data_IF_132732798060
#
_entry.id   IF_132732798060
#
_cell.length_a   1.000
_cell.length_b   1.000
_cell.length_c   1.000
_cell.angle_alpha   90.00
_cell.angle_beta   90.00
_cell.angle_gamma   90.00
#
_symmetry.space_group_name_H-M   'P 1'
#
loop_
_entity.id
_entity.type
_entity.pdbx_description
1 polymer ?
#
# COMPACT_ATOMS: atom_id res chain seq x y z
N UNK A 1 3.76 2.21 2.44
CA UNK A 1 4.32 2.81 1.41
C UNK A 1 3.94 4.50 1.48
N UNK A 2 4.92 5.86 1.39
CA UNK A 2 4.51 6.75 1.30
C UNK A 2 3.80 7.25 -0.01
N UNK A 3 2.28 6.82 -0.62
CA UNK A 3 2.12 7.08 -1.54
C UNK A 3 1.34 8.37 -1.82
N UNK A 4 0.98 9.46 -2.90
CA UNK A 4 0.10 10.72 -2.94
C UNK A 4 -0.93 10.02 -2.83
N UNK A 5 -1.43 11.33 -1.58
CA UNK A 5 -3.06 11.04 -1.19
C UNK A 5 -3.15 12.87 -1.37
N UNK A 6 -4.53 13.02 -2.06
CA UNK A 6 -4.62 14.29 -2.52
C UNK A 6 -4.73 14.73 -1.25
N UNK A 7 -5.36 14.95 -0.53
CA UNK A 7 -5.39 15.41 0.73
C UNK A 7 -4.36 16.08 2.37
N UNK A 8 -2.94 15.31 1.34
CA UNK A 8 -1.57 15.42 2.21
C UNK A 8 -0.54 15.93 0.55
N UNK A 9 -0.53 16.83 0.70
CA UNK A 9 0.31 17.85 -0.70
C UNK A 9 0.96 19.03 0.08
N UNK A 10 2.14 19.37 0.38
CA UNK A 10 2.70 20.37 0.74
C UNK A 10 2.92 21.39 -0.92
N UNK A 11 2.89 22.64 -0.54
CA UNK A 11 2.73 23.39 -1.47
C UNK A 11 4.17 24.75 -1.04
N UNK A 12 5.61 24.55 -1.57
CA UNK A 12 6.60 25.65 -1.50
C UNK A 12 6.32 26.87 -2.64
N UNK A 13 6.18 27.64 -2.20
CA UNK A 13 6.51 29.02 -3.14
C UNK A 13 7.73 30.10 -2.68
N UNK A 14 8.44 30.77 -3.70
CA UNK A 14 9.12 31.51 -3.31
C UNK A 14 9.49 32.96 -3.76
N UNK A 15 8.73 32.82 -4.95
CA UNK A 15 8.32 34.37 -5.71
C UNK A 15 6.87 34.50 -5.72
N UNK A 16 6.56 35.93 -6.09
CA UNK A 16 5.62 36.36 -6.11
C UNK A 16 4.40 35.73 -7.38
N UNK A 17 5.40 35.52 -8.69
CA UNK A 17 5.24 34.36 -9.75
C UNK A 17 4.67 33.11 -8.77
N UNK A 18 5.10 32.39 -8.39
CA UNK A 18 5.04 31.26 -7.73
C UNK A 18 3.53 31.28 -6.74
N UNK A 19 3.56 32.51 -5.98
CA UNK A 19 2.25 32.73 -5.06
C UNK A 19 1.24 32.84 -5.72
N UNK A 20 1.38 33.59 -7.00
CA UNK A 20 -0.08 33.39 -8.04
C UNK A 20 -0.31 31.75 -8.18
N UNK A 21 0.78 30.94 -8.98
CA UNK A 21 0.39 29.74 -9.58
C UNK A 21 0.33 28.88 -8.32
N UNK A 22 0.62 29.16 -7.14
CA UNK A 22 0.21 28.09 -5.99
C UNK A 22 -1.42 28.36 -5.47
N UNK A 23 -2.20 29.92 -5.65
CA UNK A 23 -3.20 29.97 -5.55
C UNK A 23 -4.03 29.57 -6.37
N UNK A 24 -3.65 29.71 -7.85
CA UNK A 24 -4.64 28.87 -9.14
C UNK A 24 -4.38 27.46 -8.73
N UNK A 25 -3.29 26.75 -8.19
CA UNK A 25 -3.72 25.39 -7.45
C UNK A 25 -4.59 25.10 -6.69
N UNK A 26 -4.30 25.64 -5.69
CA UNK A 26 -4.97 25.27 -4.55
C UNK A 26 -6.86 25.44 -4.62
N UNK A 27 -7.21 26.19 -5.64
CA UNK A 27 -8.47 26.60 -6.05
C UNK A 27 -9.15 25.43 -6.27
N UNK A 28 -7.75 24.29 -7.14
CA UNK A 28 -8.12 23.06 -7.81
C UNK A 28 -8.33 21.56 -6.77
N UNK A 29 -7.11 22.27 -5.93
CA UNK A 29 -6.58 20.88 -5.39
C UNK A 29 -6.28 21.67 -3.72
N UNK A 30 -7.02 20.36 -2.76
CA UNK A 30 -6.34 20.39 -1.20
C UNK A 30 -4.93 20.57 -0.71
N UNK A 31 -4.54 22.09 -0.87
CA UNK A 31 -3.01 21.79 -0.99
C UNK A 31 -2.54 22.90 0.23
N UNK A 32 -1.68 22.62 1.29
CA UNK A 32 -1.29 23.11 2.31
C UNK A 32 -0.13 24.39 1.98
N UNK A 33 -0.57 25.43 1.46
CA UNK A 33 0.50 26.44 0.99
C UNK A 33 1.20 26.71 1.67
N UNK A 34 2.58 27.23 1.45
CA UNK A 34 3.66 27.95 2.11
C UNK A 34 4.46 28.84 1.66
N UNK A 35 4.58 29.78 1.89
CA UNK A 35 5.43 30.72 1.64
C UNK A 35 6.19 31.84 2.70
N UNK A 36 7.16 32.98 2.06
CA UNK A 36 7.85 33.40 2.90
C UNK A 36 7.00 34.77 3.62
N UNK A 37 7.04 35.21 5.08
CA UNK A 37 6.27 36.28 5.42
C UNK A 37 6.65 37.95 4.56
N UNK A 38 7.61 38.07 3.60
CA UNK A 38 7.43 38.92 2.70
C UNK A 38 6.64 38.81 1.54
N UNK A 39 6.06 37.42 1.10
CA UNK A 39 5.11 36.98 0.28
C UNK A 39 3.71 36.85 0.71
N UNK A 40 3.22 36.98 2.04
CA UNK A 40 2.45 36.60 2.66
C UNK A 40 1.14 36.62 1.75
N UNK A 41 -0.10 35.97 2.14
CA UNK A 41 -1.23 35.93 1.62
C UNK A 41 -2.18 34.88 2.48
N UNK A 42 -3.60 35.29 2.42
CA UNK A 42 -4.46 34.68 2.79
C UNK A 42 -4.41 32.85 2.92
N UNK A 43 -4.19 32.27 3.49
CA UNK A 43 -4.69 30.75 3.71
C UNK A 43 -3.19 30.11 3.52
N UNK A 44 -2.38 30.92 3.34
CA UNK A 44 -0.85 30.58 3.26
C UNK A 44 0.00 30.67 4.54
N UNK A 45 0.96 29.58 4.57
CA UNK A 45 1.71 29.27 6.14
C UNK A 45 2.88 30.10 5.92
N UNK A 46 3.75 30.91 6.97
CA UNK A 46 4.86 31.20 6.67
C UNK A 46 5.56 30.14 7.46
N UNK A 47 7.01 30.53 6.56
CA UNK A 47 7.88 29.91 6.61
C UNK A 47 8.73 29.53 8.16
N UNK A 48 7.74 29.28 9.11
CA UNK A 48 8.25 29.05 10.66
C UNK A 48 9.92 28.03 10.92
N UNK A 49 10.74 28.92 10.99
CA UNK A 49 12.19 28.82 11.28
C UNK A 49 12.66 28.74 10.11
N UNK A 50 12.78 28.99 8.83
CA UNK A 50 12.68 29.28 7.17
C UNK A 50 12.46 28.43 6.72
N UNK A 51 12.91 28.58 5.57
CA UNK A 51 12.21 27.50 4.34
C UNK A 51 12.51 26.34 4.30
N UNK A 52 13.86 25.91 4.96
CA UNK A 52 14.64 24.66 4.95
C UNK A 52 14.18 23.74 6.35
N UNK A 53 13.84 24.46 7.23
CA UNK A 53 12.22 23.65 8.87
C UNK A 53 11.23 23.43 8.02
N UNK A 54 10.62 24.44 7.60
CA UNK A 54 9.76 23.95 6.68
C UNK A 54 9.06 22.66 5.44
N UNK A 55 10.09 22.96 5.03
CA UNK A 55 10.75 21.73 3.55
C UNK A 55 10.92 20.08 4.59
N UNK A 56 11.77 20.58 5.74
CA UNK A 56 12.08 19.12 6.23
C UNK A 56 10.91 18.92 7.03
N UNK A 57 10.00 19.69 8.14
CA UNK A 57 8.38 19.26 8.51
C UNK A 57 7.75 18.46 7.55
N UNK A 58 7.40 19.31 6.60
CA UNK A 58 6.71 18.81 5.52
C UNK A 58 7.50 17.68 5.16
N UNK A 59 8.40 17.24 4.18
CA UNK A 59 9.03 16.08 4.14
C UNK A 59 8.60 14.40 4.85
N UNK A 60 8.24 15.02 6.12
CA UNK A 60 8.38 13.93 7.72
C UNK A 60 6.77 13.83 7.57
N UNK A 61 6.01 14.56 7.18
CA UNK A 61 4.30 14.51 7.58
C UNK A 61 3.18 14.71 6.37
N UNK A 62 3.91 14.96 5.07
CA UNK A 62 3.24 14.64 4.04
C UNK A 62 3.29 13.99 3.13
N UNK A 63 2.61 13.06 2.25
CA UNK A 63 2.89 12.47 1.55
C UNK A 63 3.18 13.28 -0.40
N UNK A 64 3.30 13.80 -0.46
CA UNK A 64 3.47 14.71 -1.80
C UNK A 64 4.36 15.93 -1.58
N UNK A 65 5.55 16.63 -1.98
CA UNK A 65 5.81 17.83 -2.03
C UNK A 65 6.19 18.34 -3.16
N UNK A 66 5.15 19.44 -3.63
CA UNK A 66 5.26 20.81 -4.99
C UNK A 66 6.11 21.60 -4.63
N UNK A 67 7.56 21.96 -5.40
CA UNK A 67 8.25 23.47 -5.31
C UNK A 67 7.83 24.22 -6.11
N UNK A 68 7.39 25.03 -6.07
CA UNK A 68 7.30 26.65 -7.50
C UNK A 68 8.65 26.96 -7.21
N UNK A 69 9.15 27.10 -8.11
CA UNK A 69 10.70 27.34 -8.03
C UNK A 69 12.03 26.54 -9.09
N UNK A 70 13.28 26.91 -8.66
CA UNK A 70 14.04 26.57 -8.89
C UNK A 70 14.46 24.90 -8.46
N UNK A 71 14.81 23.98 -9.51
CA UNK A 71 15.11 22.78 -9.00
C UNK A 71 16.12 22.53 -8.07
N UNK A 72 17.09 23.27 -8.35
CA UNK A 72 18.28 23.05 -7.64
C UNK A 72 18.08 23.62 -5.92
N UNK A 73 16.70 24.69 -5.15
CA UNK A 73 16.75 24.81 -4.37
C UNK A 73 16.10 23.69 -3.66
N UNK A 74 14.85 22.70 -4.18
CA UNK A 74 14.64 21.89 -3.98
C UNK A 74 15.35 20.77 -3.00
N UNK A 75 16.28 20.03 -4.59
CA UNK A 75 17.26 19.24 -4.61
C UNK A 75 18.55 19.67 -3.24
N UNK A 76 18.99 21.05 -2.92
CA UNK A 76 19.97 20.95 -2.07
C UNK A 76 19.61 21.01 -0.55
N UNK A 77 17.23 21.60 -0.14
CA UNK A 77 16.85 21.24 0.94
C UNK A 77 16.47 20.72 1.21
N UNK A 78 16.47 19.37 0.01
CA UNK A 78 16.12 17.76 0.87
C UNK A 78 17.02 16.66 0.32
N UNK A 79 17.99 17.42 0.11
CA UNK A 79 19.17 15.72 -0.22
C UNK A 79 19.81 15.82 1.52
N UNK A 80 19.89 16.13 2.56
CA UNK A 80 20.21 15.98 3.90
C UNK A 80 18.73 14.63 4.73
N UNK A 81 17.81 14.64 3.57
CA UNK A 81 16.52 13.99 4.19
C UNK A 81 16.42 12.93 3.08
N UNK A 82 16.91 12.81 1.95
CA UNK A 82 16.50 11.66 1.40
C UNK A 82 17.15 10.15 1.37
N UNK A 83 16.12 9.43 1.61
CA UNK A 83 16.69 8.27 2.33
C UNK A 83 16.01 7.27 1.32
N UNK A 84 14.92 6.80 1.23
CA UNK A 84 14.53 5.66 0.34
C UNK A 84 13.50 5.79 -0.58
N UNK A 85 13.10 5.57 -2.13
CA UNK A 85 12.82 5.76 -2.87
C UNK A 85 10.90 5.02 -2.44
N UNK A 86 10.79 4.23 -1.29
CA UNK A 86 9.52 3.46 -1.06
C UNK A 86 9.17 4.18 0.32
N UNK A 87 9.47 5.05 0.68
CA UNK A 87 9.53 5.79 2.37
C UNK A 87 9.29 7.31 2.16
N UNK A 88 10.09 7.71 0.80
CA UNK A 88 10.57 9.31 0.79
C UNK A 88 8.87 9.92 -0.07
N UNK A 89 8.22 10.90 0.70
CA UNK A 89 7.46 11.07 -0.05
C UNK A 89 7.35 11.72 -1.87
N UNK A 90 6.45 11.93 -2.50
CA UNK A 90 6.56 12.31 -3.81
C UNK A 90 7.19 14.01 -3.36
N UNK A 91 7.99 14.21 -4.69
CA UNK A 91 8.54 15.43 -4.57
C UNK A 91 8.28 16.18 -6.51
N UNK A 92 7.67 17.30 -6.56
CA UNK A 92 7.51 17.56 -8.30
C UNK A 92 8.28 19.41 -7.90
N UNK A 93 8.36 19.33 -8.66
CA UNK A 93 9.37 20.62 -9.16
C UNK A 93 8.21 21.76 -10.09
N UNK A 94 8.16 22.76 -9.92
CA UNK A 94 7.40 23.69 -11.31
C UNK A 94 8.13 25.04 -11.29
N UNK A 95 8.40 25.26 -12.18
CA UNK A 95 8.58 26.83 -12.72
C UNK A 95 7.37 27.81 -12.67
N UNK A 96 7.75 28.58 -12.45
CA UNK A 96 6.93 30.14 -11.82
C UNK A 96 5.94 30.10 -12.75
N UNK A 97 6.37 29.65 -14.44
CA UNK A 97 5.49 30.06 -15.34
C UNK A 97 4.86 28.91 -15.95
N UNK A 98 5.13 27.82 -15.10
CA UNK A 98 4.05 26.89 -15.23
C UNK A 98 4.53 26.02 -16.71
N UNK A 99 5.66 26.38 -17.30
CA UNK A 99 6.13 25.62 -18.41
C UNK A 99 6.59 24.42 -18.39
N UNK A 100 7.17 23.78 -17.23
CA UNK A 100 7.72 22.47 -16.79
C UNK A 100 7.49 22.18 -15.34
N UNK A 101 6.69 20.36 -15.35
CA UNK A 101 6.42 19.79 -14.25
C UNK A 101 7.56 18.60 -14.36
N UNK A 102 8.45 18.94 -12.94
CA UNK A 102 9.38 17.78 -13.25
C UNK A 102 8.94 17.45 -12.03
N UNK A 103 9.33 15.74 -12.13
CA UNK A 103 8.87 14.59 -11.59
C UNK A 103 10.68 14.14 -10.72
N UNK A 104 10.73 14.70 -9.49
CA UNK A 104 12.22 15.03 -8.94
C UNK A 104 12.72 14.15 -7.85
N UNK A 105 11.90 12.78 -7.15
CA UNK A 105 11.97 12.07 -6.05
C UNK A 105 10.67 11.09 -6.15
N UNK A 106 11.33 9.96 -6.00
CA UNK A 106 9.72 9.23 -5.66
C UNK A 106 8.71 8.71 -7.13
N UNK A 107 9.39 8.63 -7.90
CA UNK A 107 8.66 8.71 -9.57
C UNK A 107 7.78 7.55 -9.44
N UNK A 108 7.75 6.38 -9.03
CA UNK A 108 7.24 4.91 -9.24
C UNK A 108 6.20 5.18 -7.65
N UNK A 109 6.46 4.44 -6.97
CA UNK A 109 6.08 3.86 -5.83
C UNK A 109 5.41 4.99 -5.05
N UNK A 110 6.69 6.05 -4.83
CA UNK A 110 5.87 7.17 -4.24
C UNK A 110 5.01 8.46 -4.84
N UNK A 111 4.52 8.19 -6.32
CA UNK A 111 3.44 8.62 -6.76
C UNK A 111 4.48 10.16 -7.73
N UNK A 112 5.28 9.91 -7.61
CA UNK A 112 5.35 11.82 -8.38
C UNK A 112 5.43 11.97 -9.92
N UNK A 113 5.57 10.95 -10.68
CA UNK A 113 5.34 10.56 -12.21
C UNK A 113 3.82 10.62 -12.23
N UNK A 114 2.73 10.30 -11.75
CA UNK A 114 1.54 10.00 -11.58
C UNK A 114 1.29 11.82 -11.05
N UNK A 115 1.66 11.83 -10.33
CA UNK A 115 1.13 13.74 -9.92
C UNK A 115 1.70 14.45 -10.57
N UNK A 116 3.10 14.57 -11.94
CA UNK A 116 4.05 15.55 -12.17
C UNK A 116 2.77 15.43 -13.82
N UNK A 117 2.52 14.23 -14.34
CA UNK A 117 1.83 13.95 -15.49
C UNK A 117 0.01 14.84 -15.00
N UNK A 118 -0.53 14.36 -14.01
CA UNK A 118 -1.68 15.19 -13.69
C UNK A 118 -1.74 16.68 -13.52
N UNK A 119 -0.81 17.14 -12.62
CA UNK A 119 -0.57 19.23 -12.91
C UNK A 119 -0.40 19.65 -13.60
N UNK A 120 0.54 18.72 -14.68
CA UNK A 120 1.29 19.01 -16.44
C UNK A 120 -0.10 19.51 -16.84
N UNK A 121 -0.98 18.24 -16.82
CA UNK A 121 -2.42 18.61 -17.61
C UNK A 121 -3.30 19.51 -17.24
N UNK A 122 -3.25 19.81 -16.19
CA UNK A 122 -3.89 21.03 -14.88
C UNK A 122 -3.27 22.12 -15.97
N UNK A 123 -1.90 22.63 -15.81
CA UNK A 123 -1.60 23.68 -16.07
C UNK A 123 -1.29 24.28 -17.23
N UNK A 124 -1.63 22.98 -18.04
CA UNK A 124 -0.97 22.73 -19.93
C UNK A 124 0.68 23.23 -19.70
N UNK A 125 1.12 22.56 -19.34
CA UNK A 125 2.60 22.21 -19.06
C UNK A 125 3.04 20.89 -19.71
N UNK A 126 4.21 21.24 -19.88
CA UNK A 126 5.12 20.28 -20.15
C UNK A 126 5.89 19.07 -19.09
N UNK A 127 5.17 17.90 -18.92
CA UNK A 127 5.40 16.85 -17.98
C UNK A 127 7.41 15.98 -18.12
N UNK A 128 8.14 16.58 -17.37
CA UNK A 128 9.83 16.07 -17.40
C UNK A 128 9.76 14.93 -16.44
N UNK A 129 9.49 13.95 -17.04
CA UNK A 129 9.81 12.53 -16.48
C UNK A 129 11.09 11.52 -16.86
N UNK A 130 12.04 11.43 -16.09
CA UNK A 130 12.69 10.33 -16.48
C UNK A 130 13.34 8.84 -15.79
N UNK A 131 12.33 8.38 -15.55
CA UNK A 131 12.31 7.06 -14.97
C UNK A 131 12.50 6.07 -16.45
N UNK A 132 13.44 5.44 -16.39
CA UNK A 132 13.30 4.66 -17.68
C UNK A 132 12.24 3.43 -17.91
N UNK A 133 11.62 2.82 -16.78
CA UNK A 133 10.36 2.54 -17.23
C UNK A 133 9.57 3.41 -17.74
N UNK A 134 9.16 4.47 -17.22
CA UNK A 134 8.03 5.34 -17.93
C UNK A 134 8.44 5.92 -19.62
N UNK A 135 9.83 5.92 -19.65
CA UNK A 135 10.77 6.71 -20.80
C UNK A 135 10.10 5.38 -21.70
N UNK A 136 10.62 4.29 -21.49
CA UNK A 136 10.60 3.12 -22.93
C UNK A 136 8.72 2.69 -22.44
N UNK A 137 8.29 2.97 -21.77
CA UNK A 137 6.60 3.07 -21.75
C UNK A 137 6.43 1.38 -20.92
N UNK A 138 7.09 1.46 -20.27
CA UNK A 138 6.69 -0.19 -19.71
C UNK A 138 6.33 -0.33 -18.30
N UNK A 139 5.48 -1.19 -17.91
CA UNK A 139 5.50 -0.87 -16.50
C UNK A 139 6.38 -1.55 -15.79
N UNK A 140 6.36 -0.85 -14.20
CA UNK A 140 7.35 -1.29 -13.19
C UNK A 140 6.75 -2.42 -11.97
N UNK A 141 7.47 -3.09 -11.76
CA UNK A 141 7.13 -4.31 -10.26
C UNK A 141 6.40 -3.57 -9.18
N UNK A 142 7.00 -2.66 -9.01
CA UNK A 142 6.53 -1.75 -7.89
C UNK A 142 5.37 -0.63 -7.94
N UNK A 143 4.77 -0.47 -9.23
CA UNK A 143 3.84 0.31 -9.45
C UNK A 143 2.57 -0.86 -9.51
N UNK A 144 3.23 -1.74 -10.56
CA UNK A 144 2.04 -2.97 -10.27
C UNK A 144 1.55 -3.82 -8.59
N UNK A 145 2.50 -3.67 -7.89
CA UNK A 145 2.82 -4.45 -6.43
C UNK A 145 2.02 -3.60 -5.94
N UNK A 146 1.97 -2.17 -6.09
CA UNK A 146 1.41 -0.95 -5.31
C UNK A 146 -0.53 -0.94 -5.45
N UNK A 147 -0.35 -0.74 -6.85
CA UNK A 147 -1.79 -1.13 -7.40
C UNK A 147 -2.90 -2.36 -7.67
N UNK A 148 -2.02 -3.36 -6.97
CA UNK A 148 -2.52 -4.76 -6.47
C UNK A 148 -2.85 -4.67 -5.01
N UNK A 149 -2.26 -3.80 -4.36
CA UNK A 149 -2.25 -4.00 -2.61
C UNK A 149 -1.22 -5.24 -2.55
N UNK A 150 -0.44 -5.80 -2.82
CA UNK A 150 0.49 -6.74 -2.89
C UNK A 150 2.10 -6.67 -2.07
N UNK A 151 1.97 -8.00 -1.33
CA UNK A 151 3.57 -7.84 -0.83
C UNK A 151 4.83 -9.09 -1.60
N UNK A 152 5.85 -9.25 -1.24
CA UNK A 152 6.86 -9.96 -1.92
C UNK A 152 7.56 -9.90 -1.14
N UNK A 153 7.94 -11.25 -1.19
CA UNK A 153 9.95 -11.68 -0.08
C UNK A 153 11.20 -10.85 -1.06
N UNK A 154 11.73 -10.41 -0.61
CA UNK A 154 12.80 -9.19 -0.61
C UNK A 154 12.60 -7.98 -1.46
N UNK A 155 11.48 -7.59 -1.62
CA UNK A 155 10.60 -6.68 -2.36
C UNK A 155 11.89 -5.59 -3.06
N UNK A 156 12.49 -4.78 -2.28
CA UNK A 156 13.61 -4.29 -2.80
C UNK A 156 14.61 -5.12 -4.37
N UNK A 157 15.07 -6.35 -3.46
CA UNK A 157 15.36 -6.17 -4.56
C UNK A 157 15.32 -7.28 -5.81
N UNK A 158 13.75 -7.64 -5.47
CA UNK A 158 13.24 -8.11 -6.91
C UNK A 158 12.43 -7.43 -7.45
N UNK A 159 12.16 -5.70 -7.22
CA UNK A 159 11.50 -4.58 -8.45
C UNK A 159 13.09 -4.82 -9.16
N UNK A 160 14.25 -3.91 -8.39
CA UNK A 160 15.59 -3.91 -9.22
C UNK A 160 15.85 -4.40 -10.35
N UNK A 161 15.57 -5.99 -10.03
CA UNK A 161 15.84 -7.74 -10.67
C UNK A 161 15.36 -7.32 -12.11
N UNK A 162 13.92 -7.28 -11.76
CA UNK A 162 13.09 -7.27 -12.20
C UNK A 162 12.47 -6.07 -13.61
N UNK A 163 12.23 -5.13 -13.28
CA UNK A 163 12.57 -3.46 -13.89
C UNK A 163 14.03 -3.58 -14.06
N UNK A 164 15.06 -4.11 -13.82
CA UNK A 164 16.07 -4.14 -14.58
C UNK A 164 15.85 -5.31 -15.99
N UNK A 165 15.46 -6.25 -15.91
CA UNK A 165 15.14 -7.03 -16.87
C UNK A 165 14.12 -6.77 -17.98
N UNK A 166 13.46 -6.02 -17.77
CA UNK A 166 12.04 -5.34 -18.11
C UNK A 166 12.77 -4.35 -19.37
N UNK A 167 13.56 -3.27 -18.66
CA UNK A 167 14.43 -2.11 -19.80
C UNK A 167 15.46 -2.74 -20.66
N UNK A 168 16.18 -3.90 -20.33
CA UNK A 168 16.91 -4.84 -21.19
C UNK A 168 15.87 -5.45 -21.88
N UNK A 169 15.10 -5.74 -22.00
CA UNK A 169 14.05 -6.42 -23.05
C UNK A 169 13.74 -7.58 -23.22
N UNK A 170 14.50 -8.01 -21.93
CA UNK A 170 13.96 -9.59 -21.12
C UNK A 170 12.82 -9.62 -21.52
N UNK A 171 12.36 -11.05 -21.70
CA UNK A 171 10.92 -11.63 -21.82
C UNK A 171 10.29 -12.07 -20.35
N UNK A 172 9.63 -11.38 -19.64
CA UNK A 172 9.08 -11.48 -18.33
C UNK A 172 7.99 -11.57 -18.22
N UNK A 173 7.47 -12.59 -17.42
CA UNK A 173 5.93 -13.14 -17.77
C UNK A 173 5.54 -12.49 -16.79
N UNK A 174 3.83 -12.67 -16.52
CA UNK A 174 3.15 -12.14 -15.87
C UNK A 174 1.99 -13.30 -15.88
N UNK A 175 1.68 -14.26 -14.57
CA UNK A 175 0.99 -14.58 -14.52
C UNK A 175 0.16 -14.64 -13.30
N UNK A 176 -1.21 -14.58 -12.90
CA UNK A 176 -2.03 -14.42 -12.04
C UNK A 176 -2.92 -15.85 -11.53
N UNK A 177 -3.71 -15.55 -10.00
CA UNK A 177 -5.11 -16.48 -10.22
C UNK A 177 -5.87 -16.05 -10.85
N UNK A 178 -7.37 -17.07 -11.27
CA UNK A 178 -7.90 -16.48 -12.22
C UNK A 178 -8.95 -15.10 -11.30
N UNK A 179 -8.94 -15.53 -10.14
CA UNK A 179 -9.65 -14.19 -9.11
C UNK A 179 -8.90 -13.12 -9.15
N UNK A 180 -7.85 -12.76 -9.74
CA UNK A 180 -6.89 -11.26 -10.15
C UNK A 180 -6.92 -10.88 -11.47
N UNK A 181 -8.18 -11.70 -12.14
CA UNK A 181 -7.68 -11.31 -13.77
C UNK A 181 -8.37 -9.51 -13.72
N UNK A 182 -9.38 -9.34 -13.59
CA UNK A 182 -9.84 -8.24 -13.32
C UNK A 182 -9.39 -7.21 -12.98
N UNK A 183 -9.19 -7.67 -11.38
CA UNK A 183 -7.99 -6.65 -10.64
C UNK A 183 -6.44 -6.33 -11.33
N UNK A 184 -6.00 -7.29 -12.49
CA UNK A 184 -4.90 -7.46 -13.06
C UNK A 184 -4.78 -6.08 -14.23
N UNK A 185 -6.42 -6.95 -15.18
CA UNK A 185 -6.58 -5.45 -16.45
C UNK A 185 -6.91 -4.07 -16.23
N UNK A 186 -6.96 -3.74 -15.00
CA UNK A 186 -7.07 -1.91 -14.59
C UNK A 186 -5.39 -1.93 -14.29
N UNK A 187 -4.46 -2.80 -14.16
CA UNK A 187 -3.10 -2.41 -14.27
C UNK A 187 -2.49 -1.87 -15.10
N UNK A 188 -1.09 -1.21 -14.71
CA UNK A 188 -0.36 -0.92 -15.90
C UNK A 188 0.74 -2.17 -16.19
N UNK A 189 0.53 -3.23 -17.20
CA UNK A 189 0.91 -4.58 -17.79
C UNK A 189 1.88 -4.19 -19.10
N UNK A 190 2.10 -3.15 -19.40
CA UNK A 190 3.23 -3.13 -20.28
C UNK A 190 4.62 -3.65 -20.05
N UNK A 191 5.06 -4.10 -21.41
CA UNK A 191 6.31 -5.26 -21.28
C UNK A 191 6.38 -6.09 -20.69
N UNK A 192 5.05 -6.74 -19.92
CA UNK A 192 5.25 -8.13 -19.17
C UNK A 192 4.00 -9.18 -20.75
N UNK A 193 4.67 -10.39 -20.49
CA UNK A 193 4.07 -11.25 -21.35
C UNK A 193 2.77 -12.02 -20.64
N UNK A 194 1.71 -12.00 -20.85
CA UNK A 194 0.80 -12.86 -20.31
C UNK A 194 0.89 -14.31 -20.59
N UNK A 195 0.82 -14.75 -19.45
CA UNK A 195 0.79 -16.20 -18.73
C UNK A 195 -0.52 -16.67 -18.57
N UNK A 196 -1.27 -17.69 -19.33
CA UNK A 196 -2.64 -17.67 -18.94
C UNK A 196 -2.42 -19.46 -17.92
N UNK A 197 -0.85 -20.10 -18.27
CA UNK A 197 -0.76 -21.69 -17.75
C UNK A 197 0.80 -22.00 -17.35
N UNK A 198 0.83 -22.01 -15.55
CA UNK A 198 2.25 -22.16 -15.29
C UNK A 198 2.52 -23.33 -16.28
N UNK A 199 1.60 -24.78 -16.25
CA UNK A 199 2.71 -25.99 -16.87
C UNK A 199 2.95 -25.74 -18.48
N UNK A 200 2.24 -24.74 -19.43
CA UNK A 200 2.66 -24.25 -20.51
C UNK A 200 3.37 -22.81 -20.60
N UNK A 201 4.38 -22.47 -20.50
CA UNK A 201 4.87 -21.08 -20.34
C UNK A 201 5.82 -20.78 -21.66
N UNK A 202 5.82 -20.13 -22.84
CA UNK A 202 6.23 -19.61 -23.25
C UNK A 202 7.53 -19.38 -23.21
N UNK A 203 8.32 -18.81 -24.26
CA UNK A 203 9.41 -18.83 -23.72
C UNK A 203 9.79 -17.35 -23.10
N UNK A 204 10.48 -17.18 -21.64
CA UNK A 204 10.36 -16.31 -20.77
C UNK A 204 12.22 -16.32 -20.13
N UNK A 205 12.62 -15.51 -19.72
CA UNK A 205 13.68 -15.28 -19.34
C UNK A 205 12.91 -15.52 -17.61
N UNK A 206 12.13 -15.04 -17.49
CA UNK A 206 11.48 -14.55 -15.95
C UNK A 206 10.26 -14.95 -16.03
N UNK A 207 9.54 -14.97 -14.51
CA UNK A 207 8.01 -14.89 -14.58
C UNK A 207 7.72 -14.65 -13.28
N UNK A 208 6.55 -13.35 -13.02
CA UNK A 208 6.02 -12.87 -11.95
C UNK A 208 4.91 -13.46 -11.62
N UNK A 209 4.60 -14.14 -10.69
CA UNK A 209 3.17 -14.71 -10.27
C UNK A 209 2.38 -13.90 -8.58
N UNK A 210 1.10 -13.53 -9.53
CA UNK A 210 0.19 -12.63 -8.55
C UNK A 210 -0.74 -13.91 -7.97
N UNK A 211 -0.60 -14.34 -6.75
CA UNK A 211 -1.15 -15.62 -5.98
C UNK A 211 -1.39 -15.19 -4.60
N UNK A 212 -2.20 -15.71 -4.02
CA UNK A 212 -2.79 -15.91 -2.55
C UNK A 212 -2.02 -17.23 -2.05
N UNK A 213 -1.48 -18.33 -2.99
CA UNK A 213 -1.34 -19.33 -2.79
C UNK A 213 0.07 -19.57 -1.85
N UNK A 214 0.47 -20.54 -0.84
CA UNK A 214 2.01 -20.25 -0.10
C UNK A 214 3.04 -20.88 -1.20
N UNK A 215 2.84 -22.18 -1.87
CA UNK A 215 3.58 -22.59 -2.96
C UNK A 215 3.20 -22.08 -4.31
N UNK A 216 4.31 -22.39 -5.20
CA UNK A 216 3.65 -22.60 -6.40
C UNK A 216 4.73 -23.83 -7.10
N UNK A 217 3.69 -23.89 -7.92
CA UNK A 217 4.68 -25.30 -8.62
C UNK A 217 6.04 -25.23 -9.02
N UNK A 218 6.49 -26.19 -9.43
CA UNK A 218 7.99 -26.39 -9.75
C UNK A 218 7.90 -25.20 -11.39
N UNK A 219 8.91 -24.51 -11.52
CA UNK A 219 8.84 -23.52 -12.78
C UNK A 219 10.09 -23.44 -13.17
N UNK A 220 10.51 -24.23 -14.64
CA UNK A 220 11.78 -23.59 -14.96
C UNK A 220 12.68 -22.38 -15.36
N UNK A 221 11.98 -21.12 -14.95
CA UNK A 221 12.40 -20.16 -14.65
C UNK A 221 12.40 -19.23 -13.25
N UNK A 222 13.28 -18.13 -13.30
CA UNK A 222 13.62 -17.50 -11.93
C UNK A 222 12.02 -17.00 -12.37
N UNK A 223 11.47 -17.20 -10.58
CA UNK A 223 10.34 -16.09 -10.64
C UNK A 223 10.23 -15.80 -9.10
N UNK A 224 9.02 -14.97 -8.74
CA UNK A 224 8.84 -14.07 -8.15
C UNK A 224 7.37 -13.91 -7.84
N UNK A 225 6.89 -14.10 -6.33
CA UNK A 225 5.62 -14.22 -5.88
C UNK A 225 5.10 -12.91 -5.44
N UNK A 226 3.67 -12.03 -6.24
CA UNK A 226 3.59 -10.70 -5.68
C UNK A 226 2.21 -11.41 -5.26
N UNK A 227 1.73 -11.17 -3.87
CA UNK A 227 1.28 -11.74 -2.76
C UNK A 227 -0.29 -10.33 -2.41
N UNK A 228 -1.06 -10.11 -3.25
CA UNK A 228 -2.03 -9.47 -2.65
C UNK A 228 -2.56 -9.93 -1.23
N UNK A 229 -2.80 -8.69 -0.83
CA UNK A 229 -3.41 -8.54 0.47
C UNK A 229 -4.80 -8.73 0.41
N UNK A 230 -5.30 -9.58 0.79
CA UNK A 230 -6.59 -10.23 0.68
C UNK A 230 -7.30 -11.01 1.80
N UNK A 231 -6.16 -11.70 2.84
CA UNK A 231 -6.80 -12.48 3.76
C UNK A 231 -7.09 -11.83 5.23
N UNK A 232 -8.16 -11.97 5.72
CA UNK A 232 -8.01 -11.55 6.96
C UNK A 232 -8.19 -12.58 7.95
N UNK A 233 -8.36 -12.14 8.95
CA UNK A 233 -8.27 -13.38 9.85
C UNK A 233 -8.70 -12.84 11.60
N UNK A 234 -10.26 -13.42 11.33
CA UNK A 234 -11.30 -13.62 12.99
C UNK A 234 -10.55 -14.21 14.17
N UNK A 235 -9.90 -13.49 15.33
CA UNK A 235 -9.79 -14.54 15.91
C UNK A 235 -10.55 -14.05 17.23
N UNK A 236 -10.76 -15.40 17.98
CA UNK A 236 -11.45 -15.36 19.47
C UNK A 236 -10.53 -16.15 19.96
N UNK A 237 -9.65 -15.85 21.13
CA UNK A 237 -8.87 -16.35 22.08
C UNK A 237 -9.21 -16.32 23.86
N UNK A 238 -8.34 -17.24 24.71
CA UNK A 238 -8.79 -16.80 26.02
C UNK A 238 -7.73 -15.34 26.59
N UNK A 239 -8.47 -14.79 27.18
CA UNK A 239 -7.37 -13.87 28.50
C UNK A 239 -6.08 -14.19 28.53
N UNK A 240 -5.10 -13.05 28.34
CA UNK A 240 -3.60 -13.56 28.32
C UNK A 240 -3.19 -14.86 27.96
N UNK A 241 -3.72 -14.49 26.30
CA UNK A 241 -3.31 -15.91 25.64
C UNK A 241 -2.26 -15.36 24.77
N UNK A 242 -0.78 -16.21 25.09
CA UNK A 242 0.75 -15.68 24.55
C UNK A 242 0.74 -15.86 23.09
N UNK A 243 0.85 -14.09 22.20
CA UNK A 243 1.52 -14.20 21.01
C UNK A 243 2.21 -15.20 20.54
N UNK A 244 3.04 -15.94 20.85
CA UNK A 244 3.65 -17.04 20.38
C UNK A 244 2.55 -18.31 19.85
N UNK A 245 1.77 -18.24 20.62
CA UNK A 245 0.82 -19.43 20.53
C UNK A 245 -0.06 -18.94 19.15
N UNK A 246 -0.61 -17.46 19.26
CA UNK A 246 -1.30 -17.05 18.31
C UNK A 246 -0.55 -16.89 17.09
N UNK A 247 0.42 -16.59 16.94
CA UNK A 247 1.27 -16.71 15.86
C UNK A 247 1.28 -18.50 15.30
N UNK A 248 1.86 -19.28 16.43
CA UNK A 248 1.87 -20.80 15.24
C UNK A 248 0.21 -21.21 14.85
N UNK A 249 -0.52 -20.67 16.08
CA UNK A 249 -1.97 -21.18 15.45
C UNK A 249 -2.50 -20.29 13.91
N UNK A 250 -2.15 -19.06 13.73
CA UNK A 250 -2.09 -18.48 12.56
C UNK A 250 -1.73 -18.96 11.23
N UNK A 251 0.04 -19.35 11.11
CA UNK A 251 0.53 -19.69 10.25
C UNK A 251 0.01 -20.95 9.92
N UNK A 252 -0.43 -22.03 11.26
CA UNK A 252 -0.67 -23.69 10.76
C UNK A 252 -2.43 -23.43 10.31
N UNK A 253 -3.07 -22.40 10.51
CA UNK A 253 -4.12 -22.01 9.50
C UNK A 253 -4.33 -21.62 8.45
N UNK A 254 -3.14 -20.45 8.14
CA UNK A 254 -2.99 -20.57 6.75
C UNK A 254 -2.41 -21.29 5.76
N UNK A 255 -1.50 -22.77 6.44
CA UNK A 255 -0.78 -22.80 5.86
C UNK A 255 -1.87 -24.36 5.71
N UNK A 256 -2.98 -24.90 6.13
CA UNK A 256 -3.98 -25.67 5.96
C UNK A 256 -4.70 -25.43 5.20
N UNK A 257 -5.08 -24.01 4.20
CA UNK A 257 -5.61 -23.19 3.40
C UNK A 257 -4.67 -23.11 2.40
N UNK A 258 -3.32 -23.14 2.11
CA UNK A 258 -2.60 -23.05 1.53
C UNK A 258 -1.96 -21.35 1.53
N UNK A 259 -2.36 -21.03 1.98
CA UNK A 259 -2.60 -19.27 1.90
C UNK A 259 -0.79 -18.75 2.33
N UNK A 260 -0.64 -17.88 1.66
CA UNK A 260 0.67 -16.89 2.16
C UNK A 260 0.61 -16.26 3.33
N UNK A 261 1.43 -16.11 4.06
CA UNK A 261 1.42 -15.30 5.39
C UNK A 261 1.54 -13.84 4.75
N UNK A 262 1.88 -13.38 3.62
CA UNK A 262 1.66 -12.08 3.27
C UNK A 262 0.44 -11.53 2.66
N UNK A 263 -0.47 -12.45 2.53
CA UNK A 263 -2.06 -12.55 1.56
C UNK A 263 -2.50 -11.52 3.38
N UNK A 264 -2.34 -11.43 4.52
CA UNK A 264 -3.01 -11.39 5.41
C UNK A 264 -2.69 -9.66 5.40
N UNK A 265 -3.98 -9.01 5.58
CA UNK A 265 -4.77 -7.99 5.24
C UNK A 265 -4.92 -7.23 6.51
N UNK A 266 -5.94 -8.20 7.25
CA UNK A 266 -6.08 -7.28 8.94
C UNK A 266 -6.61 -8.76 9.91
N UNK A 267 -6.16 -8.42 11.10
CA UNK A 267 -6.64 -9.50 12.25
C UNK A 267 -7.92 -8.38 12.83
N UNK A 268 -8.96 -9.09 13.55
CA UNK A 268 -9.73 -8.89 13.93
C UNK A 268 -9.92 -9.14 15.03
N UNK A 269 -11.15 -9.09 16.36
CA UNK A 269 -11.70 -9.64 17.31
C UNK A 269 -12.85 -8.79 18.11
N UNK A 270 -13.43 -8.86 18.80
CA UNK A 270 -14.27 -8.35 19.62
C UNK A 270 -13.49 -7.07 20.33
N UNK A 271 -14.71 -5.82 20.57
CA UNK A 271 -13.98 -4.99 21.01
C UNK A 271 -13.59 -4.86 22.88
N UNK A 272 -14.36 -6.05 23.54
CA UNK A 272 -13.77 -6.41 24.71
C UNK A 272 -12.48 -6.78 24.79
N UNK A 273 -12.15 -7.30 23.47
CA UNK A 273 -10.20 -7.86 23.62
C UNK A 273 -9.10 -6.30 22.83
N UNK A 274 -10.36 -5.34 23.07
CA UNK A 274 -9.13 -4.06 22.50
C UNK A 274 -7.70 -3.98 23.10
N UNK A 275 -7.72 -3.76 24.16
CA UNK A 275 -6.31 -4.18 24.89
C UNK A 275 -5.42 -5.83 25.23
N UNK A 276 -6.42 -6.58 24.32
CA UNK A 276 -5.46 -7.98 24.82
C UNK A 276 -4.17 -7.98 24.27
N UNK A 277 -3.36 -8.08 25.34
CA UNK A 277 -1.88 -7.56 24.89
C UNK A 277 -1.23 -8.75 23.48
N UNK A 278 -1.41 -10.34 23.70
CA UNK A 278 -1.24 -11.28 22.72
C UNK A 278 -1.63 -10.74 21.29
N UNK A 279 -3.06 -10.08 20.87
CA UNK A 279 -3.63 -10.01 19.82
C UNK A 279 -3.13 -8.85 19.26
N UNK A 280 -2.63 -7.70 19.92
CA UNK A 280 -1.96 -6.48 19.32
C UNK A 280 -0.58 -6.76 19.17
N UNK A 281 0.39 -7.51 19.99
CA UNK A 281 1.57 -7.82 19.09
C UNK A 281 1.43 -8.77 18.09
N UNK A 282 0.20 -9.94 18.18
CA UNK A 282 0.26 -10.91 16.89
C UNK A 282 0.10 -9.63 15.75
N UNK A 283 -1.23 -8.98 15.42
CA UNK A 283 -0.91 -7.40 14.42
C UNK A 283 0.04 -6.72 14.24
N UNK A 284 0.90 -6.16 14.92
CA UNK A 284 2.08 -5.57 14.85
C UNK A 284 3.38 -6.82 14.57
N UNK A 285 3.39 -7.69 14.56
CA UNK A 285 4.55 -8.51 14.05
C UNK A 285 4.16 -8.81 12.46
N UNK A 286 2.87 -8.94 12.32
CA UNK A 286 2.32 -9.50 11.01
C UNK A 286 2.20 -8.19 10.25
N UNK A 287 2.28 -6.58 10.91
CA UNK A 287 2.43 -5.83 10.09
C UNK A 287 1.10 -5.47 9.76
N UNK A 288 -0.54 -5.68 10.17
CA UNK A 288 -1.26 -5.98 9.32
C UNK A 288 -2.45 -4.55 11.10
N UNK A 289 -3.69 -4.07 10.48
CA UNK A 289 -4.24 -3.32 11.59
C UNK A 289 -4.92 -4.46 12.36
N UNK A 290 -5.32 -4.28 13.40
CA UNK A 290 -5.78 -4.44 14.77
C UNK A 290 -7.11 -3.73 14.45
N UNK A 291 -8.18 -4.82 14.07
CA UNK A 291 -9.85 -4.28 14.02
C UNK A 291 -10.85 -4.68 15.65
N UNK A 292 -11.57 -4.35 15.53
CA UNK A 292 -12.46 -4.86 16.68
C UNK A 292 -13.84 -4.34 16.93
N UNK A 293 -14.22 -5.50 16.63
CA UNK A 293 -16.30 -5.25 16.69
C UNK A 293 -16.73 -5.46 18.01
N UNK A 294 -17.94 -4.40 17.82
CA UNK A 294 -18.78 -4.45 19.30
C UNK A 294 -19.43 -5.95 19.27
N UNK A 295 -19.88 -6.00 20.50
CA UNK A 295 -20.79 -7.59 20.56
C UNK A 295 -22.33 -7.82 19.26
N UNK A 296 -22.75 -6.34 19.77
CA UNK A 296 -24.07 -5.82 19.24
C UNK A 296 -23.75 -6.50 17.26
N UNK A 297 -22.81 -5.93 16.65
CA UNK A 297 -22.27 -6.01 15.57
C UNK A 297 -21.92 -7.46 14.78
N UNK A 298 -21.70 -8.22 15.83
CA UNK A 298 -21.22 -9.34 15.95
C UNK A 298 -22.33 -10.09 16.29
N UNK A 299 -23.68 -10.53 16.97
CA UNK A 299 -24.92 -10.81 17.52
C UNK A 299 -25.63 -10.87 15.83
N UNK A 300 -25.46 -10.06 15.05
CA UNK A 300 -26.07 -9.81 13.79
C UNK A 300 -25.59 -10.96 12.96
N UNK A 301 -24.68 -11.43 12.96
CA UNK A 301 -24.50 -12.41 12.27
C UNK A 301 -23.60 -13.58 13.28
N UNK A 302 -23.84 -14.17 14.02
CA UNK A 302 -23.70 -15.33 14.95
C UNK A 302 -24.20 -16.34 15.05
N UNK A 303 -25.33 -16.22 14.48
CA UNK A 303 -26.15 -17.26 14.05
C UNK A 303 -25.95 -18.28 12.65
N UNK A 304 -24.85 -17.78 11.76
CA UNK A 304 -24.11 -18.19 10.94
C UNK A 304 -23.13 -19.51 11.08
N UNK A 305 -22.44 -19.77 12.42
CA UNK A 305 -21.69 -20.06 12.83
C UNK A 305 -22.16 -20.74 14.34
N UNK A 306 -21.48 -21.67 14.75
CA UNK A 306 -21.43 -22.96 16.24
C UNK A 306 -21.33 -21.41 17.26
N UNK A 307 -22.72 -22.01 18.32
CA UNK A 307 -22.38 -21.01 19.18
C UNK A 307 -21.93 -21.67 20.53
N UNK A 308 -20.96 -21.23 20.82
CA UNK A 308 -20.63 -21.31 22.77
C UNK A 308 -21.10 -20.68 23.80
N UNK A 309 -21.56 -21.92 24.51
CA UNK A 309 -22.27 -21.21 26.27
C UNK A 309 -21.37 -20.19 26.41
N UNK A 310 -19.82 -20.84 26.86
CA UNK A 310 -19.32 -20.03 27.94
C UNK A 310 -18.62 -19.12 27.14
N UNK A 311 -18.80 -18.63 25.73
CA UNK A 311 -18.27 -16.90 25.28
C UNK A 311 -19.85 -16.02 25.47
N UNK A 312 -21.32 -16.86 25.49
CA UNK A 312 -22.42 -16.22 25.57
C UNK A 312 -22.04 -15.54 26.53
N UNK A 313 -21.94 -16.42 27.67
CA UNK A 313 -22.08 -15.96 29.26
C UNK A 313 -20.95 -15.01 29.09
N UNK A 314 -19.76 -15.05 28.79
CA UNK A 314 -18.36 -13.94 29.22
C UNK A 314 -18.67 -12.85 28.04
N UNK A 315 -18.93 -12.98 26.77
CA UNK A 315 -19.16 -11.97 25.64
C UNK A 315 -20.70 -10.93 25.30
N UNK A 316 -21.31 -12.14 25.79
CA UNK A 316 -22.87 -11.81 25.31
C UNK A 316 -22.93 -12.44 23.85
N UNK A 317 -22.32 -12.47 23.30
CA UNK A 317 -22.12 -13.73 21.40
C UNK A 317 -21.70 -14.95 21.45
N UNK A 318 -22.93 -15.66 20.71
CA UNK A 318 -22.21 -17.51 21.10
C UNK A 318 -20.87 -17.41 20.02
N UNK A 319 -20.38 -16.59 19.42
CA UNK A 319 -19.29 -16.54 18.68
C UNK A 319 -18.56 -15.67 18.29
N UNK A 320 -17.45 -15.48 18.40
CA UNK A 320 -16.47 -14.34 17.86
C UNK A 320 -15.51 -14.43 16.47
N UNK A 321 -14.58 -15.63 16.33
CA UNK A 321 -13.79 -15.66 15.02
C UNK A 321 -14.82 -15.66 14.22
N UNK A 322 -15.80 -16.35 13.91
CA UNK A 322 -16.73 -16.30 12.57
C UNK A 322 -16.88 -15.21 12.27
N UNK A 323 -18.43 -14.57 13.15
CA UNK A 323 -18.81 -13.25 12.79
C UNK A 323 -18.08 -11.66 12.60
N UNK A 324 -16.37 -11.93 13.01
CA UNK A 324 -15.76 -11.22 12.66
C UNK A 324 -14.62 -11.23 11.39
N UNK A 325 -14.58 -12.57 11.24
CA UNK A 325 -13.72 -12.73 9.74
C UNK A 325 -14.82 -12.88 8.70
N UNK A 326 -16.26 -12.76 9.10
CA UNK A 326 -17.41 -12.41 7.84
C UNK A 326 -17.52 -10.70 8.17
N UNK A 327 -17.63 -9.90 9.04
CA UNK A 327 -17.65 -8.81 8.93
C UNK A 327 -16.36 -8.16 8.11
N UNK A 328 -15.23 -8.81 8.50
CA UNK A 328 -13.75 -8.03 7.98
C UNK A 328 -14.01 -8.33 6.48
N UNK A 329 -14.41 -9.51 5.80
CA UNK A 329 -14.50 -10.48 4.04
C UNK A 329 -15.32 -10.17 3.59
N UNK A 330 -16.73 -9.10 4.05
CA UNK A 330 -18.08 -8.89 3.85
C UNK A 330 -18.76 -10.28 3.08
N UNK A 331 -18.52 -11.46 4.15
CA UNK A 331 -19.04 -12.52 3.78
C UNK A 331 -18.62 -13.38 3.32
N UNK A 332 -17.01 -13.38 3.02
CA UNK A 332 -16.35 -14.04 1.83
C UNK A 332 -15.47 -15.31 2.75
N UNK A 333 -15.80 -15.78 3.27
CA UNK A 333 -15.17 -16.84 4.15
C UNK A 333 -14.33 -18.00 3.52
N UNK A 334 -13.45 -18.50 4.58
CA UNK A 334 -12.42 -19.28 3.13
C UNK A 334 -12.25 -20.51 4.55
N UNK A 335 -12.04 -21.73 4.37
CA UNK A 335 -12.19 -22.83 4.76
C UNK A 335 -12.70 -23.24 6.21
N UNK A 336 -12.49 -24.08 7.40
CA UNK A 336 -13.15 -24.13 8.51
C UNK A 336 -12.22 -23.51 9.08
N UNK A 337 -13.22 -23.07 10.37
CA UNK A 337 -12.39 -22.48 11.47
C UNK A 337 -11.41 -23.27 12.46
N UNK A 338 -10.62 -22.64 13.11
CA UNK A 338 -9.62 -23.48 13.49
C UNK A 338 -10.05 -23.37 15.16
N UNK A 339 -10.14 -24.46 16.27
CA UNK A 339 -10.27 -24.47 17.94
C UNK A 339 -9.35 -25.24 18.23
N UNK A 340 -8.26 -24.64 18.75
CA UNK A 340 -7.81 -25.04 19.55
C UNK A 340 -7.32 -24.55 21.28
N UNK A 341 -6.58 -25.00 22.03
CA UNK A 341 -5.98 -24.32 23.41
C UNK A 341 -6.92 -23.17 23.22
N UNK A 342 -7.88 -23.24 23.15
CA UNK A 342 -8.63 -22.02 23.79
C UNK A 342 -9.08 -21.13 22.85
N UNK A 343 -8.11 -20.89 21.57
CA UNK A 343 -8.24 -19.81 20.23
C UNK A 343 -8.96 -20.47 19.12
N UNK A 344 -9.66 -19.54 18.88
CA UNK A 344 -10.55 -19.84 17.28
C UNK A 344 -9.68 -18.86 16.31
N UNK A 345 -9.89 -19.18 15.08
CA UNK A 345 -9.12 -18.64 14.05
C UNK A 345 -10.09 -18.97 12.62
N UNK A 346 -10.96 -17.83 11.98
CA UNK A 346 -11.90 -17.87 11.18
C UNK A 346 -10.74 -17.21 9.56
N UNK A 347 -10.92 -17.71 8.92
CA UNK A 347 -10.45 -16.91 8.13
C UNK A 347 -11.30 -16.40 6.75
N UNK A 348 -11.12 -15.02 6.03
CA UNK A 348 -11.81 -14.63 5.14
C UNK A 348 -10.86 -13.97 3.81
N UNK A 349 -11.64 -14.06 2.60
CA UNK A 349 -10.76 -13.32 1.47
C UNK A 349 -11.91 -12.03 1.00
N UNK A 350 -11.18 -10.92 1.08
CA UNK A 350 -11.90 -9.68 0.47
C UNK A 350 -11.32 -10.05 -0.92
N UNK A 351 -12.40 -9.14 -1.58
CA UNK A 351 -11.97 -8.88 -3.03
C UNK A 351 -11.15 -7.67 -2.89
#
# INVERSE_FOLDING_TARGET
>A
MNTVKPESIALFCLTPGGVRLAKRLAAMLPLTCYTSEALQEAGFIPFNGGFASAAREAFSSFSALIFIGATGIAVRVLAPLVNDKFSDPAVVVIDERARHVISLLSGHAGGANALTRYLAGMLDADPVITTATDVNELAALDTLAFQLNARMTDFRAAVKTVNQMLVSGMRVGLWCDAEFTEALSRCDQRGFIPVSDLARLPVLDALICVTLHRSLPPLPVPHWKLVPQRVVAGIGCRRDTPCSLLCTLLDRQLAAQRLDPLALKAIGSVSLKANEPGLRQLAHRCRVPFETFSAEALREHEHRFPASSFVRDTVGVGSISGPVAWLLSQGNLSGETLREQGVTITLGVTH
#
